data_IF_903472951264
#
_entry.id   IF_903472951264
#
_cell.length_a   1.000
_cell.length_b   1.000
_cell.length_c   1.000
_cell.angle_alpha   90.00
_cell.angle_beta   90.00
_cell.angle_gamma   90.00
#
_symmetry.space_group_name_H-M   'P 1'
#
loop_
_entity.id
_entity.type
_entity.pdbx_description
1 polymer ?
#
# COMPACT_ATOMS: atom_id res chain seq x y z
N UNK A 1 7.30 2.63 24.22
CA UNK A 1 8.11 3.73 23.99
C UNK A 1 8.54 2.72 22.56
N UNK A 2 7.71 2.71 21.38
CA UNK A 2 7.87 2.94 20.13
C UNK A 2 7.65 3.57 18.96
N UNK A 3 8.15 4.74 19.13
CA UNK A 3 8.21 5.94 18.07
C UNK A 3 9.37 5.46 17.20
N UNK A 4 10.29 4.39 17.17
CA UNK A 4 11.18 4.34 16.46
C UNK A 4 10.71 3.01 15.39
N UNK A 5 11.17 4.11 14.12
CA UNK A 5 10.27 2.76 12.65
C UNK A 5 11.67 1.86 12.67
N UNK A 6 12.91 1.82 13.51
CA UNK A 6 13.31 0.95 13.08
C UNK A 6 12.94 -0.04 14.08
N UNK A 7 12.21 -0.14 15.31
CA UNK A 7 11.90 -0.69 16.28
C UNK A 7 11.17 -2.08 15.51
N UNK A 8 11.21 -3.33 15.90
CA UNK A 8 10.27 -4.37 15.68
C UNK A 8 9.43 -4.60 16.85
N UNK A 9 8.20 -4.53 17.39
CA UNK A 9 7.50 -4.76 18.37
C UNK A 9 6.71 -6.11 18.45
N UNK A 10 6.89 -6.49 16.84
CA UNK A 10 6.60 -8.00 16.89
C UNK A 10 7.46 -9.28 17.24
N UNK A 11 8.26 -8.84 17.50
CA UNK A 11 9.57 -9.82 18.08
C UNK A 11 9.16 -10.83 18.60
N UNK A 12 8.20 -10.43 19.87
CA UNK A 12 8.14 -11.56 21.26
C UNK A 12 7.14 -12.72 20.31
N UNK A 13 6.20 -11.76 19.85
CA UNK A 13 4.62 -12.37 19.21
C UNK A 13 5.41 -13.31 18.22
N UNK A 14 6.20 -13.22 17.45
CA UNK A 14 6.67 -13.50 16.48
C UNK A 14 7.38 -15.17 16.94
N UNK A 15 8.29 -14.86 18.18
CA UNK A 15 9.00 -15.80 18.35
C UNK A 15 7.53 -17.28 19.04
N UNK A 16 6.93 -16.59 19.40
CA UNK A 16 5.19 -17.25 20.06
C UNK A 16 4.46 -17.74 19.07
N UNK A 17 4.89 -17.62 17.68
CA UNK A 17 3.80 -18.39 16.69
C UNK A 17 2.68 -17.18 16.05
N UNK A 18 2.91 -16.35 16.72
CA UNK A 18 1.48 -15.67 16.86
C UNK A 18 0.77 -14.83 18.27
N UNK A 19 -0.20 -14.14 18.33
CA UNK A 19 -0.76 -13.00 18.81
C UNK A 19 -2.38 -13.81 19.15
N UNK A 20 -3.23 -13.26 20.04
CA UNK A 20 -4.46 -13.20 20.14
C UNK A 20 -4.38 -11.26 19.71
N UNK A 21 -5.26 -10.55 18.89
CA UNK A 21 -4.84 -9.75 18.86
C UNK A 21 -6.60 -8.84 18.92
N UNK A 22 -6.42 -7.96 19.97
CA UNK A 22 -8.49 -7.23 20.34
C UNK A 22 -8.12 -5.72 18.89
N UNK A 23 -8.78 -6.14 18.00
CA UNK A 23 -9.24 -5.12 17.22
C UNK A 23 -10.45 -4.57 17.20
N UNK A 24 -10.97 -3.38 17.90
CA UNK A 24 -12.31 -3.09 18.70
C UNK A 24 -13.51 -4.26 19.29
N UNK A 25 -12.60 -4.91 19.97
CA UNK A 25 -13.61 -6.21 20.30
C UNK A 25 -13.77 -7.07 20.17
N UNK A 26 -13.51 -7.23 18.42
CA UNK A 26 -13.15 -8.49 18.28
C UNK A 26 -11.85 -9.30 18.44
N UNK A 27 -11.73 -10.38 19.21
CA UNK A 27 -10.89 -11.00 19.35
C UNK A 27 -10.29 -11.77 18.46
N UNK A 28 -9.07 -11.75 17.68
CA UNK A 28 -8.89 -12.91 16.50
C UNK A 28 -7.43 -13.39 16.74
N UNK A 29 -6.78 -14.30 16.56
CA UNK A 29 -5.10 -14.39 15.77
C UNK A 29 -4.43 -13.39 15.19
N UNK A 30 -3.19 -13.60 15.54
CA UNK A 30 -2.57 -12.85 14.39
C UNK A 30 -1.09 -13.56 14.01
N UNK A 31 -1.14 -14.14 12.31
CA UNK A 31 -0.03 -14.84 12.20
C UNK A 31 1.30 -13.62 12.14
N UNK A 32 2.24 -14.00 12.76
CA UNK A 32 3.67 -13.13 12.25
C UNK A 32 4.50 -13.57 11.97
N UNK A 33 5.20 -15.07 12.01
CA UNK A 33 6.04 -15.72 10.96
C UNK A 33 5.96 -15.47 9.33
N UNK A 34 6.69 -15.15 9.05
CA UNK A 34 7.17 -15.50 7.79
C UNK A 34 6.27 -16.54 6.96
N UNK A 35 6.68 -17.53 6.82
CA UNK A 35 6.16 -18.79 6.77
C UNK A 35 4.72 -18.92 6.85
N UNK A 36 4.26 -18.82 7.91
CA UNK A 36 2.77 -19.23 8.66
C UNK A 36 1.73 -17.92 8.00
N UNK A 37 2.41 -16.62 7.67
CA UNK A 37 1.47 -15.95 7.14
C UNK A 37 1.61 -15.87 5.52
N UNK A 38 2.63 -16.44 4.75
CA UNK A 38 2.43 -16.74 3.60
C UNK A 38 1.65 -17.66 3.27
N UNK A 39 1.71 -18.76 3.81
CA UNK A 39 1.23 -20.03 3.84
C UNK A 39 -0.38 -19.82 4.02
N UNK A 40 -1.29 -19.30 4.78
CA UNK A 40 -2.13 -18.75 5.44
C UNK A 40 -2.76 -17.68 3.80
N UNK A 41 -2.18 -17.43 3.58
CA UNK A 41 -2.09 -15.88 2.34
C UNK A 41 -2.85 -16.65 0.92
N UNK A 42 -1.82 -18.33 0.75
CA UNK A 42 -2.11 -19.05 -0.19
C UNK A 42 -3.45 -19.95 -0.11
N UNK A 43 -3.37 -20.06 1.10
CA UNK A 43 -4.43 -21.23 1.33
C UNK A 43 -5.99 -20.34 1.39
N UNK A 44 -6.57 -20.50 0.36
CA UNK A 44 -7.83 -19.53 0.16
C UNK A 44 -9.38 -20.78 1.37
N UNK A 45 -8.69 -22.21 0.51
CA UNK A 45 -10.24 -23.01 0.87
C UNK A 45 -9.83 -22.79 2.63
N UNK A 46 -8.81 -22.37 3.31
CA UNK A 46 -9.02 -22.64 4.67
C UNK A 46 -9.24 -21.05 5.24
N UNK A 47 -8.54 -20.27 4.40
CA UNK A 47 -8.65 -18.72 4.80
C UNK A 47 -8.98 -18.11 3.79
N UNK A 48 -10.61 -17.93 3.44
CA UNK A 48 -11.31 -16.96 2.34
C UNK A 48 -11.33 -15.62 2.66
N UNK A 49 -11.07 -14.78 1.72
CA UNK A 49 -10.99 -13.51 1.28
C UNK A 49 -13.15 -12.97 0.93
N UNK A 50 -13.57 -14.35 0.91
CA UNK A 50 -14.99 -14.27 0.94
C UNK A 50 -15.77 -13.21 1.74
N UNK A 51 -15.69 -12.48 2.24
CA UNK A 51 -16.19 -10.98 2.92
C UNK A 51 -16.71 -9.90 3.21
N UNK A 52 -17.33 -9.41 2.50
CA UNK A 52 -17.54 -8.20 1.97
C UNK A 52 -17.23 -7.08 3.32
N UNK A 53 -16.55 -5.83 3.41
CA UNK A 53 -15.84 -5.44 4.22
C UNK A 53 -15.12 -6.18 5.90
N UNK A 54 -15.15 -7.09 5.77
CA UNK A 54 -14.55 -8.32 6.74
C UNK A 54 -12.94 -8.27 6.08
N UNK A 55 -11.91 -8.20 5.12
CA UNK A 55 -10.63 -8.01 4.67
C UNK A 55 -9.89 -7.41 5.41
N UNK A 56 -10.33 -5.63 4.91
CA UNK A 56 -9.84 -5.19 6.16
C UNK A 56 -9.60 -5.40 7.71
N UNK A 57 -8.47 -5.17 8.47
CA UNK A 57 -8.51 -4.95 9.79
C UNK A 57 -8.07 -3.79 10.18
N UNK A 58 -9.24 -2.89 11.47
CA UNK A 58 -10.40 -3.38 11.62
C UNK A 58 -11.26 -3.71 10.45
N UNK A 59 -12.64 -4.43 10.75
CA UNK A 59 -13.91 -4.33 10.02
C UNK A 59 -14.01 -3.11 8.95
N UNK A 60 -14.42 -2.92 8.02
CA UNK A 60 -14.97 -2.09 7.55
C UNK A 60 -16.49 -1.64 7.01
N UNK A 61 -17.31 -2.67 7.54
CA UNK A 61 -18.53 -2.90 7.14
C UNK A 61 -19.70 -1.48 7.69
N UNK A 62 -18.59 -0.59 8.33
CA UNK A 62 -19.50 0.17 8.79
C UNK A 62 -19.55 1.52 7.94
N UNK A 63 -18.81 2.02 6.99
CA UNK A 63 -18.21 2.55 6.43
C UNK A 63 -18.97 2.38 4.27
N UNK A 64 -18.83 0.85 4.38
CA UNK A 64 -19.10 0.67 2.63
C UNK A 64 -20.17 -0.72 2.87
N UNK A 65 -20.70 -0.67 2.37
CA UNK A 65 -21.58 -1.92 1.54
C UNK A 65 -21.15 -2.60 0.32
N UNK A 66 -20.77 -1.88 -0.40
CA UNK A 66 -19.93 -2.70 -1.18
C UNK A 66 -19.00 -3.22 -1.12
N UNK A 67 -19.01 -4.55 -2.13
CA UNK A 67 -17.65 -5.60 -2.21
C UNK A 67 -16.87 -4.91 -3.09
N UNK A 68 -15.57 -5.37 -2.30
CA UNK A 68 -14.11 -4.78 -3.53
C UNK A 68 -13.55 -5.99 -4.06
N UNK A 69 -13.67 -5.46 -5.30
CA UNK A 69 -13.31 -6.73 -6.48
C UNK A 69 -11.95 -6.35 -6.69
N UNK A 70 -11.01 -7.31 -6.85
CA UNK A 70 -11.39 -9.15 -6.83
C UNK A 70 -10.63 -9.28 -5.19
N UNK A 71 -10.79 -8.57 -4.42
CA UNK A 71 -10.08 -8.61 -3.19
C UNK A 71 -10.65 -9.53 -2.48
N UNK A 72 -12.34 -9.44 -2.37
CA UNK A 72 -13.39 -9.74 -1.55
C UNK A 72 -13.72 -10.76 -2.08
N UNK A 73 -13.12 -11.97 -2.90
CA UNK A 73 -13.63 -12.75 -3.52
C UNK A 73 -12.41 -13.98 -4.15
N UNK A 74 -13.12 -15.17 -3.62
CA UNK A 74 -12.21 -16.30 -3.53
C UNK A 74 -12.03 -16.96 -5.12
N UNK A 75 -10.66 -17.25 -5.73
CA UNK A 75 -10.94 -18.26 -6.53
C UNK A 75 -12.00 -19.38 -6.58
N UNK A 76 -12.70 -20.05 -7.78
CA UNK A 76 -12.27 -19.69 -8.93
C UNK A 76 -12.54 -18.55 -9.17
N UNK A 77 -13.54 -17.78 -8.85
CA UNK A 77 -13.94 -16.70 -9.01
C UNK A 77 -13.23 -15.40 -9.49
N UNK A 78 -12.23 -15.51 -8.58
CA UNK A 78 -11.39 -14.36 -7.89
C UNK A 78 -10.36 -14.04 -10.13
N UNK A 79 -10.25 -15.20 -10.39
CA UNK A 79 -9.30 -15.41 -11.53
C UNK A 79 -10.01 -14.51 -12.76
N UNK A 80 -11.24 -14.99 -12.94
CA UNK A 80 -11.98 -13.88 -13.80
C UNK A 80 -11.85 -12.14 -13.10
N UNK A 81 -12.43 -11.97 -12.48
CA UNK A 81 -12.50 -10.59 -12.23
C UNK A 81 -10.77 -10.20 -11.83
N UNK A 82 -9.59 -10.56 -11.70
CA UNK A 82 -9.15 -10.21 -11.59
C UNK A 82 -7.96 -9.98 -13.36
N UNK A 83 -8.54 -10.80 -14.01
CA UNK A 83 -8.05 -10.98 -15.54
C UNK A 83 -8.70 -9.94 -16.47
N UNK A 84 -10.05 -9.41 -15.87
CA UNK A 84 -10.27 -8.08 -16.61
C UNK A 84 -9.47 -6.71 -16.46
N UNK A 85 -9.20 -6.59 -15.19
CA UNK A 85 -7.87 -5.69 -14.95
C UNK A 85 -6.60 -5.04 -14.47
N UNK A 86 -6.05 -6.83 -14.62
CA UNK A 86 -4.51 -6.75 -14.42
C UNK A 86 -3.66 -6.30 -15.23
N UNK A 87 -3.49 -6.12 -16.65
CA UNK A 87 -2.94 -5.57 -17.84
C UNK A 87 -3.29 -4.02 -17.27
N UNK A 88 -4.36 -3.40 -16.56
CA UNK A 88 -4.10 -2.21 -16.62
C UNK A 88 -3.44 -1.73 -15.80
N UNK A 89 -3.14 -2.65 -14.48
CA UNK A 89 -2.38 -2.34 -13.53
C UNK A 89 -0.93 -2.92 -13.79
N UNK A 90 -0.59 -3.32 -14.97
CA UNK A 90 1.09 -3.44 -15.49
C UNK A 90 1.68 -2.40 -16.16
N UNK A 91 0.79 -1.54 -16.56
CA UNK A 91 0.85 -0.46 -17.94
C UNK A 91 2.35 0.24 -17.16
N UNK A 92 2.52 0.73 -15.84
CA UNK A 92 3.34 1.32 -15.63
C UNK A 92 4.57 0.69 -15.69
N UNK A 93 4.78 -0.58 -16.36
CA UNK A 93 6.21 -1.25 -16.60
C UNK A 93 5.85 -1.76 -18.27
N UNK A 94 5.32 -1.84 -18.98
CA UNK A 94 5.12 -1.80 -20.89
C UNK A 94 4.74 -0.78 -21.02
N UNK A 95 4.46 0.58 -20.72
CA UNK A 95 3.52 1.35 -21.25
C UNK A 95 4.68 2.70 -20.76
N UNK A 96 6.05 2.88 -21.87
CA UNK A 96 6.95 3.61 -21.55
C UNK A 96 6.13 5.22 -21.15
N UNK A 97 5.21 5.84 -22.34
CA UNK A 97 4.66 7.19 -21.63
C UNK A 97 4.33 7.54 -20.39
N UNK A 98 3.79 6.23 -20.00
CA UNK A 98 3.06 6.38 -18.51
C UNK A 98 4.15 6.67 -17.50
N UNK A 99 5.03 5.46 -17.77
CA UNK A 99 6.25 5.62 -17.33
C UNK A 99 7.05 7.08 -16.92
N UNK A 100 7.34 7.30 -18.16
CA UNK A 100 8.11 8.96 -18.46
C UNK A 100 7.32 9.91 -17.67
N UNK A 101 5.87 9.38 -17.81
CA UNK A 101 5.15 11.14 -16.94
C UNK A 101 4.90 10.51 -15.41
N UNK A 102 4.54 9.43 -15.23
CA UNK A 102 5.30 8.98 -13.53
C UNK A 102 6.41 9.92 -13.46
N UNK A 103 7.70 9.35 -13.73
CA UNK A 103 8.97 10.16 -13.58
C UNK A 103 8.51 11.74 -13.62
N UNK A 104 7.91 11.87 -14.64
CA UNK A 104 8.22 13.63 -14.61
C UNK A 104 7.43 14.51 -13.54
N UNK A 105 6.28 13.32 -12.89
CA UNK A 105 5.70 14.35 -11.56
C UNK A 105 6.71 14.10 -10.33
N UNK A 106 7.51 13.10 -10.51
CA UNK A 106 8.45 12.91 -9.14
C UNK A 106 9.46 13.86 -9.09
N UNK A 107 10.22 14.39 -10.64
CA UNK A 107 11.11 15.49 -10.89
C UNK A 107 10.34 16.61 -10.43
N UNK A 108 9.15 16.76 -10.93
CA UNK A 108 8.40 18.18 -10.61
C UNK A 108 8.36 18.50 -9.51
N UNK A 109 8.11 17.36 -8.66
CA UNK A 109 7.78 17.66 -7.44
C UNK A 109 9.18 17.75 -6.46
N UNK A 110 9.83 17.52 -6.76
CA UNK A 110 11.57 17.16 -6.18
C UNK A 110 12.30 18.68 -6.73
N UNK A 111 11.49 18.88 -7.87
CA UNK A 111 12.51 19.82 -8.18
C UNK A 111 11.61 21.53 -7.56
N UNK A 112 10.40 21.78 -7.00
CA UNK A 112 9.97 22.34 -6.32
C UNK A 112 10.06 22.69 -5.15
N UNK A 113 10.62 21.39 -4.55
CA UNK A 113 10.95 21.30 -2.90
C UNK A 113 12.66 21.69 -2.99
N UNK A 114 13.34 22.23 -3.85
CA UNK A 114 14.83 22.33 -4.16
C UNK A 114 15.09 23.59 -3.56
N UNK A 115 15.88 23.92 -2.67
CA UNK A 115 15.82 25.80 -2.34
C UNK A 115 14.75 26.30 -1.27
N UNK A 116 13.70 25.46 -1.35
CA UNK A 116 12.84 26.78 -0.25
C UNK A 116 13.05 26.51 1.58
N UNK A 117 13.65 25.86 1.68
CA UNK A 117 14.72 25.73 3.12
C UNK A 117 13.54 24.69 3.59
N UNK A 118 12.90 24.29 5.01
CA UNK A 118 12.63 22.84 4.98
C UNK A 118 11.04 22.58 4.64
N UNK A 119 10.78 21.85 4.18
CA UNK A 119 9.63 21.28 3.59
C UNK A 119 9.02 20.05 4.09
N UNK A 120 8.03 20.16 4.25
CA UNK A 120 6.82 19.10 4.78
C UNK A 120 6.78 17.96 3.87
N UNK A 121 7.46 16.97 4.31
CA UNK A 121 7.29 15.70 3.10
C UNK A 121 6.34 14.95 2.38
N UNK A 122 5.13 15.07 3.28
CA UNK A 122 4.37 14.08 3.31
C UNK A 122 3.23 15.29 2.17
N UNK A 123 2.97 16.40 2.47
CA UNK A 123 2.22 17.06 1.85
C UNK A 123 2.71 17.82 0.61
N UNK A 124 4.62 18.53 0.50
CA UNK A 124 5.16 18.99 -0.63
C UNK A 124 5.34 17.91 -1.56
N UNK A 125 5.88 16.84 -1.30
CA UNK A 125 5.73 15.48 -1.91
C UNK A 125 5.60 14.33 -2.63
N UNK A 126 5.36 13.24 -1.10
CA UNK A 126 4.74 12.31 -1.22
C UNK A 126 2.94 12.13 -1.67
N UNK A 127 2.64 12.93 -0.83
CA UNK A 127 0.99 13.06 -1.25
C UNK A 127 0.73 13.53 -2.87
N UNK A 128 1.87 14.65 -3.01
CA UNK A 128 1.26 15.09 -4.91
C UNK A 128 1.65 13.88 -5.67
N UNK A 129 2.79 13.58 -5.35
CA UNK A 129 3.18 12.47 -6.76
C UNK A 129 2.14 11.69 -6.34
N UNK A 130 1.94 10.64 -5.19
CA UNK A 130 1.03 9.90 -4.97
C UNK A 130 -0.70 9.71 -6.21
N UNK A 131 -1.21 11.14 -5.61
CA UNK A 131 -2.36 11.30 -6.16
C UNK A 131 -2.19 11.90 -7.65
N UNK A 132 -1.46 12.46 -8.00
CA UNK A 132 -1.40 13.00 -9.60
C UNK A 132 -0.63 11.69 -10.42
N UNK A 133 0.17 10.16 -9.82
CA UNK A 133 0.58 9.31 -10.78
C UNK A 133 -0.61 8.17 -10.35
N UNK A 134 -1.75 8.45 -9.28
CA UNK A 134 -2.42 7.31 -9.62
C UNK A 134 -3.57 8.26 -10.90
N UNK A 135 -3.84 9.33 -10.96
CA UNK A 135 -4.63 10.13 -11.59
C UNK A 135 -4.10 9.80 -13.40
N UNK A 136 -2.47 9.50 -13.27
CA UNK A 136 -2.31 9.34 -14.88
C UNK A 136 -2.31 7.53 -14.85
N UNK A 137 -2.26 6.91 -13.66
CA UNK A 137 -2.68 5.12 -14.14
C UNK A 137 -4.22 5.39 -14.61
N UNK A 138 -5.30 5.75 -14.28
CA UNK A 138 -6.22 6.03 -14.55
C UNK A 138 -6.62 6.72 -15.49
N UNK A 139 -5.77 7.26 -16.25
CA UNK A 139 -5.78 7.86 -17.60
C UNK A 139 -6.96 9.48 -17.15
N UNK A 140 -6.80 9.40 -15.86
CA UNK A 140 -7.22 11.22 -15.38
C UNK A 140 -6.66 12.23 -15.64
N UNK A 141 -6.84 13.76 -16.10
CA UNK A 141 -6.37 14.88 -15.83
C UNK A 141 -5.40 14.96 -14.84
N UNK A 142 -4.19 15.61 -14.53
CA UNK A 142 -3.88 16.41 -13.37
C UNK A 142 -4.80 16.86 -12.46
N UNK A 143 -5.34 17.66 -13.25
CA UNK A 143 -6.74 18.25 -12.12
C UNK A 143 -7.36 17.27 -10.74
N UNK A 144 -7.80 16.19 -11.11
CA UNK A 144 -8.25 15.54 -10.55
C UNK A 144 -6.92 14.65 -9.29
N UNK A 145 -5.73 14.51 -10.30
CA UNK A 145 -4.86 14.26 -8.53
C UNK A 145 -4.28 15.76 -7.78
N UNK A 146 -4.48 17.00 -8.30
CA UNK A 146 -4.78 18.03 -7.21
C UNK A 146 -5.69 17.82 -6.38
N UNK A 147 -7.21 17.58 -7.02
CA UNK A 147 -8.50 17.45 -5.87
C UNK A 147 -7.75 16.26 -4.86
N UNK A 148 -7.74 15.59 -5.40
CA UNK A 148 -7.22 14.48 -4.19
C UNK A 148 -5.93 14.49 -3.27
N UNK A 149 -4.98 15.47 -3.53
CA UNK A 149 -3.96 15.98 -3.18
C UNK A 149 -4.69 16.96 -1.98
N UNK A 150 -5.89 17.57 -2.04
CA UNK A 150 -6.43 18.31 -1.22
C UNK A 150 -7.20 17.98 0.27
N UNK A 151 -7.88 16.40 0.03
CA UNK A 151 -8.16 15.74 0.41
C UNK A 151 -7.16 15.05 1.63
N UNK A 152 -5.97 15.28 1.48
CA UNK A 152 -5.10 15.16 2.81
C UNK A 152 -4.76 13.36 2.91
N UNK A 153 -3.91 12.78 3.20
CA UNK A 153 -3.45 11.76 3.94
C UNK A 153 -4.67 10.93 4.28
N UNK A 154 -5.78 11.03 4.96
CA UNK A 154 -5.94 9.93 4.40
C UNK A 154 -7.93 10.00 4.29
N UNK A 155 -8.22 9.58 2.95
CA UNK A 155 -9.42 10.06 2.36
C UNK A 155 -10.44 9.55 2.90
N UNK A 156 -10.65 8.47 3.97
CA UNK A 156 -11.69 8.07 4.53
C UNK A 156 -11.36 7.60 5.59
N UNK A 157 -10.42 8.46 6.43
CA UNK A 157 -10.17 8.05 7.83
C UNK A 157 -9.92 9.85 8.31
N UNK A 158 -10.24 9.77 9.87
CA UNK A 158 -10.01 10.79 10.49
C UNK A 158 -9.57 10.66 11.97
N UNK A 159 -7.98 10.81 12.58
CA UNK A 159 -7.76 10.24 13.90
C UNK A 159 -7.71 8.83 13.73
N UNK A 160 -7.47 8.03 12.65
CA UNK A 160 -7.15 6.43 12.94
C UNK A 160 -8.23 5.79 12.72
N UNK A 161 -9.54 6.61 13.12
CA UNK A 161 -10.65 5.54 12.83
C UNK A 161 -11.39 6.17 11.55
N UNK A 162 -12.61 5.23 11.22
CA UNK A 162 -13.17 5.52 10.18
C UNK A 162 -14.22 6.69 9.96
N UNK A 163 -14.17 7.38 9.06
CA UNK A 163 -14.69 8.23 9.02
C UNK A 163 -16.08 9.01 7.89
N UNK A 164 -17.12 8.26 8.15
CA UNK A 164 -18.56 8.20 7.28
C UNK A 164 -18.69 9.66 6.28
N UNK A 165 -18.58 11.05 6.91
CA UNK A 165 -18.48 11.61 5.61
C UNK A 165 -17.38 11.46 5.01
N UNK A 166 -16.40 11.65 4.82
CA UNK A 166 -14.72 11.66 4.01
C UNK A 166 -15.13 10.33 3.32
N UNK A 167 -15.75 8.97 3.70
CA UNK A 167 -16.42 7.91 3.06
C UNK A 167 -17.42 8.10 1.92
N UNK A 168 -18.23 8.91 2.60
CA UNK A 168 -19.25 9.84 1.33
C UNK A 168 -18.73 10.80 0.32
N UNK A 169 -17.96 11.27 0.57
CA UNK A 169 -17.28 12.04 -0.26
C UNK A 169 -16.31 11.51 -1.36
N UNK A 170 -15.70 10.24 -1.42
CA UNK A 170 -14.78 9.66 -1.85
C UNK A 170 -15.80 8.63 -2.95
N UNK A 171 -16.87 8.23 -2.32
CA UNK A 171 -17.89 7.39 -2.46
C UNK A 171 -18.35 8.35 -3.99
N UNK A 172 -18.93 9.01 -3.71
CA UNK A 172 -19.51 10.04 -4.89
C UNK A 172 -18.96 10.53 -5.90
N UNK A 173 -17.49 11.24 -5.79
CA UNK A 173 -16.33 11.22 -6.41
C UNK A 173 -16.01 10.08 -7.76
N UNK A 174 -16.43 8.53 -6.85
CA UNK A 174 -15.78 7.61 -7.52
C UNK A 174 -17.21 6.88 -7.95
N UNK A 175 -18.10 7.27 -7.90
CA UNK A 175 -19.33 6.97 -8.82
C UNK A 175 -19.67 7.57 -9.95
N UNK A 176 -19.28 9.25 -9.53
CA UNK A 176 -19.40 9.78 -10.58
C UNK A 176 -18.12 9.60 -11.76
N UNK A 177 -16.91 9.02 -11.73
CA UNK A 177 -15.76 8.07 -12.66
C UNK A 177 -16.44 7.24 -13.08
N UNK A 178 -17.19 6.41 -12.61
CA UNK A 178 -17.66 5.17 -13.25
C UNK A 178 -18.99 4.90 -13.71
N UNK A 179 -19.79 6.05 -13.69
CA UNK A 179 -20.83 6.86 -14.07
C UNK A 179 -20.89 7.52 -16.05
N UNK A 180 -19.51 8.15 -15.87
CA UNK A 180 -18.52 8.92 -16.82
C UNK A 180 -17.76 7.36 -17.88
N UNK A 181 -17.64 6.57 -17.48
CA UNK A 181 -17.09 5.53 -18.32
C UNK A 181 -17.84 5.30 -19.41
N UNK A 182 -17.40 5.23 -20.40
CA UNK A 182 -17.48 4.68 -21.93
C UNK A 182 -17.38 2.96 -22.39
N UNK A 183 -18.25 2.54 -22.77
CA UNK A 183 -18.26 1.07 -23.75
C UNK A 183 -17.65 1.57 -24.92
N UNK A 184 -16.61 0.72 -25.09
CA UNK A 184 -15.83 0.93 -26.31
C UNK A 184 -14.84 1.63 -26.18
N UNK A 185 -14.89 2.65 -25.34
CA UNK A 185 -13.53 3.32 -25.27
C UNK A 185 -12.49 2.72 -24.27
N UNK A 186 -10.96 3.14 -24.29
CA UNK A 186 -9.91 2.71 -23.48
C UNK A 186 -8.82 3.72 -22.92
N UNK A 187 -9.68 4.83 -22.79
CA UNK A 187 -8.94 6.02 -22.55
C UNK A 187 -8.43 5.74 -20.67
N UNK A 188 -9.38 5.48 -20.33
CA UNK A 188 -9.35 5.54 -18.66
C UNK A 188 -9.67 4.26 -18.23
N UNK A 189 -9.44 4.09 -16.79
CA UNK A 189 -10.05 2.76 -16.21
C UNK A 189 -11.24 2.36 -15.96
N UNK A 190 -12.18 3.26 -15.92
CA UNK A 190 -13.26 3.70 -15.74
C UNK A 190 -13.64 3.47 -17.53
N UNK A 191 -13.45 3.71 -18.51
CA UNK A 191 -13.69 2.97 -19.86
C UNK A 191 -13.58 1.36 -19.92
N UNK A 192 -11.87 1.22 -19.29
CA UNK A 192 -12.37 -0.70 -19.19
C UNK A 192 -13.27 -0.85 -18.63
N UNK A 193 -13.51 -0.42 -16.96
CA UNK A 193 -14.78 -1.20 -16.26
C UNK A 193 -15.96 -1.33 -17.25
N UNK A 194 -16.65 -0.05 -17.86
CA UNK A 194 -17.72 0.14 -18.86
C UNK A 194 -17.82 -1.12 -19.71
N UNK A 195 -16.12 -0.82 -20.25
CA UNK A 195 -16.39 -2.18 -21.46
C UNK A 195 -16.23 -3.80 -20.86
N UNK A 196 -15.94 -3.63 -19.75
CA UNK A 196 -15.71 -4.94 -19.21
C UNK A 196 -16.93 -5.84 -19.64
N UNK A 197 -16.30 -7.24 -19.82
CA UNK A 197 -17.73 -8.68 -19.58
C UNK A 197 -16.77 -9.56 -19.09
N UNK A 198 -17.66 -9.98 -17.75
CA UNK A 198 -17.24 -11.39 -16.73
C UNK A 198 -18.57 -12.17 -17.30
N UNK A 199 -17.77 -13.37 -17.89
CA UNK A 199 -18.95 -14.51 -18.46
C UNK A 199 -19.86 -13.95 -19.95
N UNK A 200 -19.18 -12.88 -20.51
CA UNK A 200 -20.31 -12.26 -21.58
C UNK A 200 -21.30 -11.34 -21.21
N UNK A 201 -20.97 -11.29 -20.18
CA UNK A 201 -21.93 -10.24 -19.39
C UNK A 201 -21.68 -8.67 -19.14
N UNK A 202 -21.73 -7.52 -19.17
CA UNK A 202 -21.10 -6.15 -18.77
C UNK A 202 -21.19 -6.33 -17.45
N UNK A 203 -20.24 -5.68 -16.24
CA UNK A 203 -20.38 -5.47 -15.12
C UNK A 203 -21.31 -4.88 -14.56
N UNK A 204 -21.79 -5.12 -13.66
CA UNK A 204 -23.01 -4.49 -13.00
C UNK A 204 -22.25 -3.27 -12.47
N UNK A 205 -22.99 -2.27 -12.15
CA UNK A 205 -22.24 -1.05 -11.22
C UNK A 205 -21.89 -1.14 -10.28
N UNK A 206 -22.36 -2.40 -9.42
CA UNK A 206 -21.79 -2.74 -8.06
C UNK A 206 -20.32 -2.94 -8.45
N UNK A 207 -20.42 -4.03 -9.26
CA UNK A 207 -18.70 -4.36 -9.10
C UNK A 207 -17.91 -3.44 -10.02
N UNK A 208 -18.28 -2.69 -10.70
CA UNK A 208 -17.06 -1.05 -11.36
C UNK A 208 -16.43 -0.73 -9.97
N UNK A 209 -17.88 -0.02 -9.24
CA UNK A 209 -17.59 0.38 -7.89
C UNK A 209 -16.87 -0.68 -7.01
N UNK A 210 -16.92 -1.85 -7.16
CA UNK A 210 -15.99 -1.95 -6.09
C UNK A 210 -14.63 -2.36 -6.88
N UNK A 211 -14.32 -2.64 -8.20
CA UNK A 211 -12.84 -2.12 -8.69
C UNK A 211 -12.33 -0.91 -8.16
N UNK A 212 -13.08 -0.11 -8.55
CA UNK A 212 -12.79 1.72 -8.48
C UNK A 212 -12.35 1.70 -7.09
N UNK A 213 -13.40 1.30 -5.57
CA UNK A 213 -13.04 2.01 -4.82
C UNK A 213 -11.67 0.95 -3.94
N UNK A 214 -11.43 -0.57 -4.65
CA UNK A 214 -9.76 -0.86 -3.65
C UNK A 214 -8.93 -0.25 -4.56
N UNK A 215 -8.96 0.17 -5.77
CA UNK A 215 -8.15 0.86 -6.50
C UNK A 215 -7.50 2.02 -5.99
N UNK A 216 -8.38 2.94 -5.55
CA UNK A 216 -8.30 4.45 -4.84
C UNK A 216 -7.75 4.10 -3.21
N UNK A 217 -8.47 3.14 -2.73
CA UNK A 217 -7.91 2.72 -1.13
C UNK A 217 -6.71 2.10 -1.09
N UNK A 218 -6.55 1.40 -1.94
CA UNK A 218 -5.30 0.38 -2.18
C UNK A 218 -4.08 1.07 -2.41
N UNK A 219 -4.38 1.80 -3.54
CA UNK A 219 -3.01 3.09 -4.63
C UNK A 219 -2.86 4.50 -3.31
N UNK A 220 -3.30 4.33 -2.09
CA UNK A 220 -2.93 6.03 -1.56
C UNK A 220 -1.90 5.84 -0.31
N UNK A 221 -2.86 5.78 0.77
CA UNK A 221 -1.63 5.63 2.16
C UNK A 221 -0.46 5.01 2.30
N UNK A 222 -0.49 3.39 1.09
CA UNK A 222 0.42 2.95 1.28
C UNK A 222 1.62 3.45 0.78
N UNK A 223 1.70 4.31 -0.54
CA UNK A 223 2.63 4.86 -1.31
C UNK A 223 3.37 5.94 -0.54
N UNK A 224 2.20 6.71 -0.01
CA UNK A 224 2.40 7.84 0.72
C UNK A 224 3.54 8.21 1.91
N UNK A 225 3.35 6.61 2.90
CA UNK A 225 4.00 5.90 3.67
C UNK A 225 5.26 5.34 3.37
N UNK A 226 5.24 4.78 2.75
CA UNK A 226 6.68 4.01 1.74
C UNK A 226 7.56 5.14 1.16
N UNK A 227 7.54 5.89 0.35
CA UNK A 227 7.99 7.49 -0.05
C UNK A 227 8.58 8.15 1.27
N UNK A 228 7.94 8.85 1.98
CA UNK A 228 7.84 9.22 3.06
C UNK A 228 9.08 8.05 4.19
N UNK A 229 8.94 7.27 4.47
CA UNK A 229 9.98 6.59 4.84
C UNK A 229 11.11 6.61 3.89
N UNK A 230 11.60 6.55 2.79
CA UNK A 230 12.37 6.81 1.85
C UNK A 230 13.32 8.07 1.94
N UNK A 231 12.37 8.95 1.99
CA UNK A 231 12.91 10.05 2.02
C UNK A 231 13.44 10.42 3.94
N UNK A 232 12.88 9.98 5.05
CA UNK A 232 13.57 9.79 6.02
C UNK A 232 15.09 8.93 6.10
N UNK A 233 15.24 7.86 5.77
CA UNK A 233 16.20 6.61 5.44
C UNK A 233 17.00 7.33 4.82
N UNK A 234 17.14 8.41 3.86
CA UNK A 234 18.24 9.05 2.82
C UNK A 234 18.58 10.11 3.51
N UNK A 235 17.74 11.03 4.16
CA UNK A 235 18.06 12.26 5.07
C UNK A 235 19.32 11.46 6.31
N UNK A 236 19.23 9.92 6.46
CA UNK A 236 20.14 9.50 7.64
C UNK A 236 21.02 8.83 7.53
N UNK A 237 20.91 8.41 5.77
CA UNK A 237 21.66 7.41 5.36
C UNK A 237 22.19 7.97 4.04
N UNK A 238 22.99 9.43 4.17
CA UNK A 238 23.51 9.98 2.89
C UNK A 238 24.57 9.22 2.30
N UNK A 239 24.92 8.29 2.39
CA UNK A 239 25.76 7.32 1.80
C UNK A 239 25.14 6.11 0.79
N UNK A 240 23.81 5.89 1.58
CA UNK A 240 23.02 5.13 0.82
C UNK A 240 22.50 5.85 -0.60
N UNK A 241 22.41 7.30 -0.50
CA UNK A 241 22.00 8.32 -1.72
C UNK A 241 22.79 8.52 -2.60
N UNK A 242 24.21 8.60 -2.13
CA UNK A 242 25.67 8.53 -2.73
C UNK A 242 25.63 7.30 -3.72
N UNK A 243 25.22 5.87 -2.75
CA UNK A 243 25.37 4.67 -3.73
C UNK A 243 24.71 4.18 -4.82
N UNK A 244 23.07 5.00 -4.09
CA UNK A 244 22.35 4.60 -5.39
C UNK A 244 22.55 5.97 -6.91
N UNK A 245 22.99 6.58 -6.65
CA UNK A 245 23.66 7.92 -7.55
C UNK A 245 24.52 7.54 -8.33
N UNK A 246 25.96 6.42 -7.56
CA UNK A 246 26.90 5.95 -8.03
C UNK A 246 26.24 4.61 -8.74
N UNK A 247 25.66 3.86 -8.51
CA UNK A 247 24.64 2.74 -8.87
C UNK A 247 23.84 2.78 -9.42
N UNK A 248 22.89 2.97 -10.24
CA UNK A 248 21.47 3.86 -10.70
C UNK A 248 20.69 1.82 -10.51
N UNK A 249 21.50 0.90 -10.86
CA UNK A 249 20.96 -0.68 -10.95
C UNK A 249 20.74 -0.77 -9.96
N UNK A 250 20.75 -0.61 -8.60
CA UNK A 250 20.36 -0.63 -7.03
C UNK A 250 19.05 0.13 -7.01
N UNK A 251 18.86 0.84 -7.90
CA UNK A 251 16.94 1.31 -7.48
C UNK A 251 16.19 0.39 -7.55
N UNK A 252 15.99 -0.81 -8.38
CA UNK A 252 15.19 -1.68 -8.13
C UNK A 252 14.98 -2.57 -6.96
N UNK A 253 16.37 -3.19 -6.34
CA UNK A 253 16.28 -3.53 -5.20
C UNK A 253 16.45 -2.54 -3.70
N UNK A 254 16.79 -1.18 -4.00
CA UNK A 254 16.25 -0.19 -2.94
C UNK A 254 14.80 -0.13 -2.63
N UNK A 255 14.10 -0.35 -3.94
CA UNK A 255 12.79 -0.21 -4.02
C UNK A 255 12.03 -1.60 -3.43
N UNK A 256 12.10 -2.84 -3.47
CA UNK A 256 11.87 -3.22 -2.58
C UNK A 256 12.30 -3.74 -1.49
N UNK A 257 13.26 -2.86 -0.77
CA UNK A 257 13.58 -3.15 0.65
C UNK A 257 13.00 -1.61 1.75
N UNK A 258 12.84 -0.76 0.72
CA UNK A 258 11.73 -0.06 1.37
C UNK A 258 10.06 -0.80 1.66
N UNK A 259 10.10 -1.25 0.69
CA UNK A 259 8.84 -1.66 0.99
C UNK A 259 8.25 -3.06 1.90
N UNK A 260 9.61 -3.78 1.71
CA UNK A 260 10.03 -4.64 3.26
C UNK A 260 9.67 -3.89 4.32
N UNK A 261 10.90 -2.81 4.58
CA UNK A 261 11.16 -2.40 6.04
C UNK A 261 10.13 -1.38 6.97
N UNK A 262 9.16 -0.69 5.42
CA UNK A 262 8.64 0.40 6.26
C UNK A 262 7.25 -0.16 6.22
N UNK A 263 6.56 -1.34 5.26
CA UNK A 263 5.43 -2.13 5.55
C UNK A 263 4.33 -1.48 5.80
N UNK A 264 3.78 -0.55 5.17
CA UNK A 264 2.64 0.45 5.27
C UNK A 264 1.34 -0.35 5.48
N UNK A 265 0.95 -1.11 4.87
CA UNK A 265 0.07 -2.16 5.19
C UNK A 265 0.26 -3.21 5.84
N UNK A 266 -0.02 -2.75 7.22
CA UNK A 266 0.51 -4.03 8.51
C UNK A 266 -0.09 -5.18 8.75
N UNK A 267 -1.22 -5.64 8.32
CA UNK A 267 -2.06 -6.67 8.52
C UNK A 267 -3.41 -7.09 7.50
N UNK A 268 -3.90 -8.25 6.81
CA UNK A 268 -4.96 -7.98 6.64
C UNK A 268 -5.98 -9.42 6.74
N UNK A 269 -7.31 -9.71 7.07
CA UNK A 269 -7.89 -10.36 7.60
C UNK A 269 -8.47 -11.26 6.74
N UNK A 270 -8.37 -12.62 7.13
CA UNK A 270 -8.71 -13.56 6.93
C UNK A 270 -10.62 -14.04 7.28
N UNK A 271 -11.19 -15.43 6.24
CA UNK A 271 -12.34 -16.08 7.48
C UNK A 271 -12.10 -16.72 7.00
N UNK A 272 -11.80 -17.86 8.79
CA UNK A 272 -11.76 -19.13 8.81
C UNK A 272 -13.13 -20.04 7.85
N UNK A 273 -12.78 -21.14 6.56
CA UNK A 273 -13.62 -22.19 6.53
C UNK A 273 -14.46 -23.10 7.19
N UNK A 274 -13.46 -23.78 7.69
CA UNK A 274 -13.87 -24.60 8.93
C UNK A 274 -13.08 -24.69 10.23
N UNK A 275 -13.23 -25.59 10.92
CA UNK A 275 -12.44 -25.58 12.65
C UNK A 275 -10.65 -26.02 12.11
N UNK A 276 -10.69 -25.21 13.00
CA UNK A 276 -9.21 -24.38 12.67
C UNK A 276 -8.16 -24.42 14.19
N UNK A 277 -7.10 -24.52 14.46
CA UNK A 277 -6.42 -24.06 15.48
C UNK A 277 -4.93 -23.06 14.52
N UNK A 278 -5.56 -21.10 14.69
CA UNK A 278 -3.95 -20.55 14.04
C UNK A 278 -4.00 -19.75 15.63
N UNK A 279 -2.44 -20.06 15.70
CA UNK A 279 -1.69 -19.30 16.72
C UNK A 279 -1.78 -20.05 17.86
N UNK A 280 -2.26 -21.29 18.19
CA UNK A 280 -2.70 -21.75 19.44
C UNK A 280 -4.11 -22.00 20.07
N UNK A 281 -4.87 -20.69 19.05
CA UNK A 281 -6.33 -20.50 19.36
C UNK A 281 -7.18 -21.00 18.47
N UNK A 282 -7.93 -21.94 18.74
CA UNK A 282 -9.40 -22.54 18.46
C UNK A 282 -10.16 -21.07 17.12
N UNK A 283 -10.51 -21.79 16.12
CA UNK A 283 -11.35 -20.72 15.27
C UNK A 283 -12.73 -21.72 14.89
N UNK A 284 -13.39 -21.19 14.58
CA UNK A 284 -14.95 -22.10 13.90
C UNK A 284 -14.94 -21.22 12.42
N UNK A 285 -15.88 -21.99 12.05
CA UNK A 285 -15.92 -21.35 10.05
C UNK A 285 -17.03 -19.87 10.42
N UNK A 286 -16.31 -18.94 9.84
CA UNK A 286 -17.15 -18.02 9.61
C UNK A 286 -16.48 -16.52 10.82
N UNK A 287 -15.44 -16.94 11.52
CA UNK A 287 -14.66 -16.32 12.40
C UNK A 287 -13.23 -16.09 11.81
N UNK A 288 -12.62 -14.49 12.05
CA UNK A 288 -11.39 -13.88 11.15
C UNK A 288 -10.08 -14.53 11.99
N UNK A 289 -9.18 -14.28 11.55
CA UNK A 289 -7.99 -14.09 11.46
C UNK A 289 -7.32 -12.91 10.97
N UNK A 290 -5.91 -12.57 11.49
CA UNK A 290 -4.97 -10.96 11.13
C UNK A 290 -3.55 -12.16 10.30
N UNK A 291 -3.21 -11.27 9.37
CA UNK A 291 -1.53 -11.80 8.36
C UNK A 291 -1.67 -10.42 8.79
N UNK A 292 -0.05 -10.92 9.55
CA UNK A 292 0.65 -9.07 9.93
C UNK A 292 2.04 -9.42 8.95
N UNK A 293 1.68 -9.09 7.85
CA UNK A 293 3.07 -8.81 7.09
C UNK A 293 4.11 -7.86 7.63
N UNK A 294 3.94 -7.12 8.23
CA UNK A 294 4.67 -6.11 8.96
C UNK A 294 5.86 -7.40 9.90
N UNK A 295 4.87 -8.04 10.58
CA UNK A 295 5.81 -8.47 11.18
C UNK A 295 6.98 -9.45 10.75
N UNK A 296 5.86 -10.30 9.80
CA UNK A 296 6.65 -11.52 8.69
C UNK A 296 7.68 -10.90 7.99
N UNK A 297 7.87 -9.70 7.57
CA UNK A 297 8.70 -8.83 6.75
C UNK A 297 10.40 -8.85 7.52
N UNK A 298 9.88 -9.14 9.20
CA UNK A 298 11.04 -8.85 10.06
C UNK A 298 11.20 -10.28 10.80
N UNK A 299 11.03 -10.95 10.16
CA UNK A 299 11.39 -12.62 10.69
C UNK A 299 12.86 -12.51 10.23
N UNK A 300 13.93 -13.21 11.16
CA UNK A 300 15.02 -13.16 11.19
C UNK A 300 15.23 -14.95 10.32
N UNK A 301 14.26 -15.59 10.61
CA UNK A 301 14.43 -16.90 9.69
C UNK A 301 14.67 -16.66 8.92
N UNK A 302 14.14 -15.66 8.01
CA UNK A 302 13.91 -15.62 6.33
C UNK A 302 14.60 -14.37 6.07
N UNK A 303 14.92 -13.33 6.81
CA UNK A 303 16.20 -12.08 6.30
C UNK A 303 16.68 -12.07 7.43
N UNK A 304 18.18 -12.00 6.68
CA UNK A 304 19.74 -11.71 7.25
C UNK A 304 19.42 -9.65 7.91
N UNK A 305 19.52 -10.14 9.45
CA UNK A 305 19.93 -8.73 10.20
C UNK A 305 18.48 -7.70 9.70
N UNK A 306 17.17 -8.10 9.70
CA UNK A 306 15.69 -7.81 9.60
C UNK A 306 15.58 -6.22 9.98
N UNK A 307 16.02 -5.84 10.87
CA UNK A 307 16.26 -4.19 11.65
C UNK A 307 16.81 -3.40 10.73
N UNK A 308 18.05 -3.69 9.90
CA UNK A 308 18.36 -2.87 9.32
C UNK A 308 18.01 -2.65 7.59
N UNK A 309 18.08 -1.36 7.51
CA UNK A 309 17.45 -1.05 6.13
C UNK A 309 18.98 -1.21 5.18
N UNK A 310 18.45 -2.34 3.82
CA UNK A 310 19.71 -2.41 2.96
C UNK A 310 19.27 -2.26 1.48
N UNK A 311 19.58 -0.97 1.21
CA UNK A 311 19.00 -0.45 -0.36
C UNK A 311 19.89 -1.95 -1.45
N UNK A 312 20.76 -2.27 -1.33
CA UNK A 312 21.40 -3.91 -1.91
C UNK A 312 20.87 -5.06 -1.59
N UNK A 313 19.67 -5.31 -0.58
CA UNK A 313 19.88 -6.82 -0.10
C UNK A 313 19.31 -7.70 -1.39
N UNK A 314 20.20 -8.82 -1.06
CA UNK A 314 20.46 -9.93 -2.69
C UNK A 314 19.08 -10.69 -2.35
N UNK A 315 19.04 -11.36 -1.30
CA UNK A 315 17.44 -12.36 -0.95
C UNK A 315 16.28 -11.38 -0.31
N UNK A 316 15.22 -10.86 -0.90
CA UNK A 316 14.37 -10.15 -0.38
C UNK A 316 12.62 -10.92 -0.65
N UNK A 317 12.49 -12.16 -0.16
CA UNK A 317 11.34 -12.72 -0.62
C UNK A 317 10.06 -12.14 0.52
N UNK A 318 9.78 -10.73 0.51
CA UNK A 318 8.99 -9.96 1.05
C UNK A 318 7.51 -10.06 1.14
N UNK A 319 6.82 -10.38 1.87
CA UNK A 319 5.24 -10.33 1.78
C UNK A 319 4.77 -8.98 1.76
N UNK A 320 5.92 -7.80 1.22
CA UNK A 320 4.92 -6.34 1.91
C UNK A 320 3.66 -6.02 1.07
N UNK A 321 3.59 -6.88 -0.57
CA UNK A 321 2.64 -7.06 -1.38
C UNK A 321 1.75 -8.01 -1.59
N UNK A 322 1.91 -8.88 -0.18
CA UNK A 322 0.67 -10.17 -0.01
C UNK A 322 1.60 -11.16 -0.72
N UNK A 323 0.82 -12.13 -0.71
CA UNK A 323 1.23 -13.43 -1.57
C UNK A 323 -0.07 -14.53 -1.73
N UNK A 324 0.18 -15.00 -3.06
CA UNK A 324 -0.88 -16.00 -3.48
C UNK A 324 -1.58 -15.45 -4.52
N UNK A 325 -2.92 -15.91 -4.46
CA UNK A 325 -4.01 -14.82 -5.56
C UNK A 325 -3.97 -13.64 -5.41
N UNK A 326 -4.37 -13.22 -4.21
CA UNK A 326 -4.74 -12.41 -3.87
C UNK A 326 -3.18 -10.96 -3.54
N UNK A 327 -2.31 -11.56 -4.27
CA UNK A 327 -1.24 -10.56 -4.52
C UNK A 327 -1.77 -9.24 -4.52
N UNK A 328 -0.82 -8.08 -4.47
CA UNK A 328 -0.90 -6.96 -4.76
C UNK A 328 -0.97 -6.78 -6.34
N UNK A 329 -2.18 -6.01 -6.76
CA UNK A 329 -2.66 -5.68 -8.52
C UNK A 329 -1.84 -4.44 -8.38
N UNK A 330 -1.34 -3.37 -7.79
CA UNK A 330 -0.88 -2.41 -7.66
C UNK A 330 0.41 -2.31 -7.70
N UNK A 331 1.31 -3.57 -7.28
CA UNK A 331 2.62 -3.03 -6.99
C UNK A 331 3.57 -3.07 -8.29
N UNK A 332 3.23 -3.24 -9.76
CA UNK A 332 3.60 -2.23 -10.65
C UNK A 332 3.69 -1.28 -10.68
N UNK A 333 2.88 -0.16 -10.18
CA UNK A 333 2.29 1.09 -10.07
C UNK A 333 3.27 1.81 -8.76
N UNK A 334 3.39 0.75 -7.68
CA UNK A 334 3.87 1.21 -6.96
C UNK A 334 5.32 1.18 -6.86
N UNK A 335 5.98 0.41 -7.68
CA UNK A 335 7.32 0.35 -7.66
C UNK A 335 7.71 1.54 -8.66
N UNK A 336 7.00 1.35 -9.98
CA UNK A 336 7.01 2.69 -11.15
C UNK A 336 7.34 3.92 -10.18
N UNK A 337 6.21 4.45 -9.18
CA UNK A 337 6.64 5.65 -8.09
C UNK A 337 7.56 5.37 -7.36
N UNK A 338 7.71 4.78 -6.76
CA UNK A 338 8.89 4.63 -5.76
C UNK A 338 9.91 4.82 -6.35
N UNK A 339 10.21 4.06 -7.44
CA UNK A 339 11.94 4.03 -8.46
C UNK A 339 11.79 5.60 -8.73
N UNK A 340 10.51 6.39 -9.22
CA UNK A 340 10.79 7.79 -9.95
C UNK A 340 11.07 8.88 -8.88
N UNK A 341 10.81 8.60 -7.95
CA UNK A 341 10.95 9.17 -6.45
C UNK A 341 12.13 9.21 -6.42
N UNK A 342 13.15 8.16 -6.17
CA UNK A 342 14.33 7.79 -5.76
C UNK A 342 15.30 8.10 -6.90
N UNK A 343 14.88 7.91 -8.48
CA UNK A 343 15.70 8.36 -9.20
C UNK A 343 15.73 9.76 -9.61
N UNK A 344 14.65 11.10 -9.18
CA UNK A 344 14.90 12.54 -9.22
C UNK A 344 15.73 12.87 -7.98
N UNK A 345 15.50 12.14 -6.67
CA UNK A 345 16.19 12.51 -5.64
C UNK A 345 17.97 12.02 -6.36
N UNK A 346 18.09 11.15 -6.62
CA UNK A 346 19.55 10.59 -6.83
C UNK A 346 20.14 12.03 -7.91
N UNK A 347 19.29 12.32 -9.24
CA UNK A 347 19.74 13.06 -9.91
C UNK A 347 19.23 14.44 -9.77
N UNK A 348 18.82 14.92 -8.81
CA UNK A 348 18.76 16.64 -9.07
C UNK A 348 19.15 16.62 -7.42
N UNK A 349 19.20 15.88 -5.98
CA UNK A 349 19.57 16.34 -4.52
C UNK A 349 21.08 16.14 -4.64
N UNK A 350 21.97 16.91 -3.92
CA UNK A 350 22.75 16.87 -3.51
C UNK A 350 22.92 15.77 -1.84
N UNK A 351 21.99 16.26 -1.20
CA UNK A 351 21.69 16.32 0.21
C UNK A 351 20.48 16.57 0.81
N UNK A 352 19.84 15.48 1.99
CA UNK A 352 19.28 15.79 2.83
C UNK A 352 19.35 15.96 4.00
N UNK A 353 18.74 17.11 4.48
CA UNK A 353 19.24 17.58 5.99
C UNK A 353 17.96 17.13 6.61
N UNK A 354 17.62 15.95 7.44
CA UNK A 354 16.49 16.27 8.43
C UNK A 354 16.37 16.90 9.39
N UNK A 355 15.57 17.57 9.59
CA UNK A 355 14.76 19.19 10.20
C UNK A 355 14.25 18.24 11.34
N UNK A 356 13.50 17.31 11.08
CA UNK A 356 11.95 16.61 12.01
C UNK A 356 11.50 15.35 11.63
N UNK A 357 11.77 15.08 12.29
CA UNK A 357 10.69 13.49 11.93
C UNK A 357 10.03 13.05 13.53
N UNK A 358 8.13 12.81 13.73
CA UNK A 358 7.20 12.54 14.53
C UNK A 358 6.85 11.51 14.03
N UNK A 359 7.34 9.96 13.89
CA UNK A 359 6.33 9.39 13.73
C UNK A 359 5.13 9.13 14.46
N UNK A 360 4.25 8.76 13.16
CA UNK A 360 2.97 8.26 13.64
C UNK A 360 3.18 6.95 14.24
N UNK A 361 2.16 6.64 15.24
CA UNK A 361 1.96 5.63 15.98
C UNK A 361 0.58 4.75 15.38
N UNK A 362 0.73 3.48 15.75
CA UNK A 362 -0.80 2.60 15.00
C UNK A 362 -0.87 1.71 16.42
N UNK A 363 -1.97 0.99 16.81
CA UNK A 363 -2.17 0.42 18.13
C UNK A 363 -3.28 -0.82 16.72
N UNK A 364 -2.32 -2.27 16.59
CA UNK A 364 -2.50 -3.58 16.32
C UNK A 364 -2.69 -4.69 17.22
N UNK A 365 -4.04 -4.90 17.96
CA UNK A 365 -4.36 -5.56 18.55
C UNK A 365 -3.82 -5.75 19.71
N UNK A 366 -3.23 -4.58 20.61
CA UNK A 366 -2.62 -4.56 21.49
C UNK A 366 -1.41 -4.60 21.40
N UNK A 367 -0.67 -4.14 20.07
CA UNK A 367 0.67 -3.96 19.73
C UNK A 367 0.94 -2.47 19.15
N UNK A 368 1.63 -1.69 19.22
CA UNK A 368 2.16 -0.55 19.32
C UNK A 368 3.06 -0.85 18.23
N UNK A 369 2.83 -0.06 17.58
CA UNK A 369 3.95 0.00 15.94
C UNK A 369 3.86 1.18 15.50
N UNK A 370 5.18 2.25 15.00
CA UNK A 370 5.57 3.19 14.88
C UNK A 370 5.14 2.96 13.25
N UNK A 371 4.47 3.68 12.72
CA UNK A 371 3.69 3.71 11.28
C UNK A 371 3.55 5.13 10.38
N UNK A 372 4.59 5.36 9.40
CA UNK A 372 4.38 6.91 8.51
C UNK A 372 5.00 7.83 9.47
N UNK A 373 4.76 9.00 9.22
CA UNK A 373 4.66 10.12 9.96
C UNK A 373 3.52 10.83 10.62
N UNK A 374 3.67 11.76 11.41
CA UNK A 374 2.92 12.81 11.57
C UNK A 374 3.13 14.15 11.42
N UNK A 375 4.62 14.19 11.02
CA UNK A 375 5.34 15.16 10.48
C UNK A 375 6.88 14.74 10.19
N UNK A 376 7.17 15.11 9.29
CA UNK A 376 8.06 14.96 8.58
C UNK A 376 8.98 16.20 8.09
N UNK A 377 9.98 17.08 8.09
CA UNK A 377 10.15 18.01 7.47
C UNK A 377 12.42 18.11 7.32
N UNK A 378 12.09 18.05 5.69
CA UNK A 378 13.62 17.86 5.25
C UNK A 378 14.05 19.18 4.55
N UNK A 379 15.58 19.69 4.56
CA UNK A 379 15.80 20.39 3.56
C UNK A 379 16.66 20.10 2.19
N UNK A 380 16.08 19.81 0.94
CA UNK A 380 16.86 19.47 0.21
C UNK A 380 17.78 20.37 -0.75
N UNK A 381 19.34 20.14 -0.83
CA UNK A 381 20.11 20.90 -1.56
C UNK A 381 20.33 20.02 -2.77
N UNK A 382 20.54 21.52 -4.35
CA UNK A 382 20.89 20.72 -4.94
C UNK A 382 22.09 20.49 -5.31
N UNK A 383 22.09 19.86 -6.18
CA UNK A 383 23.75 19.19 -7.06
C UNK A 383 24.32 20.08 -7.97
#
# INVERSE_FOLDING_TARGET
MTDDLTCDPFGPARAAGGYAGDFNGEVMPVLTRWRDVRAAARDWQRFSNDGPGRVPVPDETDIRSLRQLPIEIDPPAHGAYKDLVKDWFRRPLEDATLAAHIATIARDRVTAALGQGPVEVVQAISLPIQSLALAALFGLPASEGEIWTSWGLHAFKSKGKNDPAKAAMLMQRIEGYVDAGRDGATVTFFDLLASARLDGRPLTRDEKLGFAHVAFAGGRDTLIHTMSGAMWHLARSPSDLDRLRATPDLLPKATEELVRFFAPLTHIGRICTREDEVAGIPRQPGERIALCWAAANFDDTTFEDPLTLRIDRAQNPHVGFGAGDHACLGAAHARAVIRALLAALTELVARIDLVEATPGTRDIGGITRAQGFTRLSVTLHSR
#
